data_IF_366394384955
#
_entry.id   IF_366394384955
#
_cell.length_a   1.000
_cell.length_b   1.000
_cell.length_c   1.000
_cell.angle_alpha   90.00
_cell.angle_beta   90.00
_cell.angle_gamma   90.00
#
_symmetry.space_group_name_H-M   'P 1'
#
loop_
_entity.id
_entity.type
_entity.pdbx_description
1 polymer ?
#
# COMPACT_ATOMS: atom_id res chain seq x y z
N UNK A 1 19.77 -3.24 -13.49
CA UNK A 1 19.68 -2.78 -12.21
C UNK A 1 19.10 -3.35 -11.08
N UNK A 2 19.72 -2.94 -10.02
CA UNK A 2 19.59 -3.86 -8.93
C UNK A 2 17.93 -3.39 -8.56
N UNK A 3 17.24 -4.91 -7.65
CA UNK A 3 15.62 -4.57 -7.42
C UNK A 3 15.78 -3.47 -6.51
N UNK A 4 14.26 -3.17 -6.22
CA UNK A 4 13.88 -2.22 -5.27
C UNK A 4 13.21 -3.20 -4.49
N UNK A 5 13.19 -2.91 -2.42
CA UNK A 5 12.43 -3.58 -2.17
C UNK A 5 11.75 -2.89 -1.09
N UNK A 6 10.49 -3.21 -1.33
CA UNK A 6 9.38 -1.88 -0.96
C UNK A 6 8.75 -2.81 0.54
N UNK A 7 8.80 -2.31 1.54
CA UNK A 7 8.47 -3.04 2.97
C UNK A 7 7.01 -2.12 3.03
N UNK A 8 5.86 -2.98 3.08
CA UNK A 8 4.21 -2.44 3.76
C UNK A 8 4.23 -2.96 5.16
N UNK A 9 4.94 -2.25 6.36
CA UNK A 9 5.01 -2.76 7.68
C UNK A 9 3.77 -1.97 8.29
N UNK A 10 3.33 -3.28 9.13
CA UNK A 10 2.09 -2.68 10.04
C UNK A 10 1.02 -4.74 10.46
N UNK A 11 0.58 -4.41 11.34
CA UNK A 11 -0.26 -4.97 11.58
C UNK A 11 -1.15 -5.70 9.98
N UNK A 12 -1.46 -7.14 9.75
CA UNK A 12 -2.10 -6.95 8.66
C UNK A 12 -3.29 -7.05 8.65
N UNK A 13 -4.04 -6.01 7.39
CA UNK A 13 -5.11 -5.45 7.65
C UNK A 13 -5.39 -5.99 5.93
N UNK A 14 -7.08 -6.17 5.45
CA UNK A 14 -7.24 -6.04 4.41
C UNK A 14 -7.21 -4.91 3.25
N UNK A 15 -7.38 -4.23 3.85
CA UNK A 15 -6.70 -2.54 3.29
C UNK A 15 -5.33 -2.35 3.13
N UNK A 16 -4.28 -2.77 3.50
CA UNK A 16 -2.78 -2.86 4.02
C UNK A 16 -2.24 -3.92 2.80
N UNK A 17 -3.52 -5.00 2.45
CA UNK A 17 -2.79 -5.74 1.01
C UNK A 17 -3.63 -5.15 -0.03
N UNK A 18 -4.53 -4.53 0.11
CA UNK A 18 -5.09 -3.31 -1.41
C UNK A 18 -3.86 -2.79 -1.85
N UNK A 19 -2.92 -1.72 -0.73
CA UNK A 19 -2.28 -0.79 -1.17
C UNK A 19 -1.36 -1.66 -1.54
N UNK A 20 -0.69 -3.09 -1.37
CA UNK A 20 0.15 -3.95 -2.45
C UNK A 20 -0.02 -3.84 -3.71
N UNK A 21 -1.38 -4.61 -3.66
CA UNK A 21 -2.00 -5.01 -5.35
C UNK A 21 -1.88 -3.57 -5.73
N UNK A 22 -2.42 -2.28 -5.25
CA UNK A 22 -2.45 -1.31 -5.97
C UNK A 22 -1.37 -0.96 -6.78
N UNK A 23 -0.38 -0.52 -5.68
CA UNK A 23 1.20 -0.60 -6.12
C UNK A 23 1.98 -1.33 -7.06
N UNK A 24 1.72 -2.56 -6.75
CA UNK A 24 2.36 -3.47 -7.88
C UNK A 24 1.59 -3.39 -8.95
N UNK A 25 0.52 -3.57 -9.34
CA UNK A 25 -0.57 -3.13 -10.50
C UNK A 25 -0.01 -2.43 -11.25
N UNK A 26 0.38 -0.72 -10.31
CA UNK A 26 0.56 0.11 -11.53
C UNK A 26 2.00 0.14 -11.59
N UNK A 27 2.91 -0.28 -10.79
CA UNK A 27 4.97 -0.57 -11.47
C UNK A 27 5.05 -1.39 -12.53
N UNK A 28 3.58 -2.82 -12.41
CA UNK A 28 3.50 -3.37 -13.44
C UNK A 28 3.35 -3.65 -14.70
N UNK A 29 2.96 -1.67 -14.93
CA UNK A 29 2.38 -1.44 -16.30
C UNK A 29 3.82 -0.87 -17.01
N UNK A 30 5.22 -1.16 -16.15
CA UNK A 30 6.55 -0.90 -16.77
C UNK A 30 7.66 -2.05 -16.46
N UNK A 31 7.03 -2.20 -15.38
CA UNK A 31 8.35 -3.16 -14.55
C UNK A 31 7.85 -4.52 -14.37
N UNK A 32 8.80 -5.54 -13.78
CA UNK A 32 8.79 -6.77 -13.44
C UNK A 32 8.69 -6.58 -11.82
N UNK A 33 7.61 -6.70 -11.02
CA UNK A 33 6.97 -6.96 -10.00
C UNK A 33 6.48 -8.24 -9.25
N UNK A 34 6.98 -8.29 -8.07
CA UNK A 34 6.72 -9.54 -6.87
C UNK A 34 6.12 -8.95 -5.79
N UNK A 35 4.92 -9.40 -5.55
CA UNK A 35 4.34 -8.89 -3.91
C UNK A 35 3.82 -10.29 -3.45
N UNK A 36 4.56 -10.40 -2.27
CA UNK A 36 4.65 -10.72 -0.93
C UNK A 36 3.55 -10.86 -0.11
N UNK A 37 2.64 -11.48 -0.07
CA UNK A 37 1.39 -11.36 0.93
C UNK A 37 0.88 -12.82 1.59
N UNK A 38 1.07 -13.12 2.85
CA UNK A 38 0.16 -14.37 3.34
C UNK A 38 -1.24 -14.38 3.12
N UNK A 39 -1.94 -13.42 3.09
CA UNK A 39 -3.32 -13.12 3.08
C UNK A 39 -4.09 -14.34 1.99
N UNK A 40 -4.68 -15.27 2.62
CA UNK A 40 -5.13 -16.53 1.66
C UNK A 40 -6.69 -15.66 1.24
N UNK A 41 -7.41 -14.49 1.61
CA UNK A 41 -8.68 -14.36 1.28
C UNK A 41 -8.07 -13.59 -0.01
N UNK A 42 -7.30 -12.93 -0.45
CA UNK A 42 -6.90 -12.15 -1.66
C UNK A 42 -6.38 -13.01 -2.40
N UNK A 43 -5.73 -14.16 -1.87
CA UNK A 43 -4.73 -15.10 -2.85
C UNK A 43 -6.21 -15.69 -4.02
N UNK A 44 -7.08 -16.42 -3.55
CA UNK A 44 -8.27 -17.31 -3.98
C UNK A 44 -9.27 -16.43 -5.23
N UNK A 45 -9.11 -15.17 -5.05
CA UNK A 45 -10.05 -14.30 -6.14
C UNK A 45 -8.59 -13.71 -7.15
N UNK A 46 -7.58 -14.37 -7.28
CA UNK A 46 -6.46 -13.45 -8.01
C UNK A 46 -6.19 -14.59 -8.95
N UNK A 47 -6.24 -15.74 -8.80
CA UNK A 47 -6.06 -16.65 -9.29
C UNK A 47 -6.78 -16.34 -11.61
N UNK A 48 -7.48 -15.52 -11.37
CA UNK A 48 -7.92 -15.29 -13.18
C UNK A 48 -7.41 -13.55 -13.49
N UNK A 49 -7.24 -12.78 -12.19
CA UNK A 49 -6.84 -11.81 -12.63
C UNK A 49 -5.69 -10.67 -13.32
N UNK A 50 -4.55 -11.89 -12.08
CA UNK A 50 -2.95 -10.99 -12.72
C UNK A 50 -2.06 -11.66 -12.79
N UNK A 51 -1.91 -13.07 -13.25
CA UNK A 51 -0.65 -13.78 -13.23
C UNK A 51 -0.29 -13.19 -14.73
N UNK A 52 -0.04 -11.70 -15.25
CA UNK A 52 0.81 -11.75 -16.16
C UNK A 52 2.08 -11.65 -16.28
N UNK A 53 3.29 -11.50 -17.06
CA UNK A 53 4.79 -11.97 -17.06
C UNK A 53 5.26 -10.51 -16.54
N UNK A 54 4.62 -9.43 -15.88
CA UNK A 54 5.38 -8.90 -15.05
C UNK A 54 4.34 -7.99 -13.82
N UNK A 55 3.67 -9.21 -13.26
CA UNK A 55 2.72 -9.22 -12.12
C UNK A 55 3.17 -10.38 -11.34
N UNK A 56 3.65 -10.84 -10.36
CA UNK A 56 3.34 -11.84 -9.78
C UNK A 56 2.93 -11.86 -8.05
N UNK A 57 2.26 -12.61 -7.49
CA UNK A 57 1.70 -12.45 -6.31
C UNK A 57 1.88 -13.35 -5.52
N UNK A 58 2.93 -13.81 -4.80
CA UNK A 58 3.18 -14.97 -3.80
C UNK A 58 3.20 -15.14 -2.47
N UNK A 59 2.75 -16.16 -1.33
CA UNK A 59 2.54 -16.15 -0.23
C UNK A 59 3.87 -15.85 0.27
N UNK A 60 5.29 -16.00 -0.17
CA UNK A 60 6.55 -16.47 0.58
C UNK A 60 7.48 -15.90 -0.12
N UNK A 61 8.70 -15.17 -0.04
CA UNK A 61 9.39 -14.68 -0.63
C UNK A 61 10.53 -16.06 -1.71
N UNK A 62 10.28 -16.01 -2.93
CA UNK A 62 11.29 -17.11 -3.68
C UNK A 62 12.83 -16.91 -3.27
N UNK A 63 13.05 -18.34 -3.13
CA UNK A 63 14.62 -18.57 -3.36
C UNK A 63 15.67 -17.38 -4.58
N UNK A 64 14.73 -18.00 -5.74
CA UNK A 64 15.51 -17.02 -6.93
C UNK A 64 14.30 -15.93 -7.23
N UNK A 65 14.43 -14.48 -7.22
CA UNK A 65 13.75 -13.65 -7.80
C UNK A 65 14.07 -12.33 -8.99
N UNK A 66 13.03 -12.53 -9.86
CA UNK A 66 13.92 -12.12 -11.14
C UNK A 66 13.29 -10.76 -11.49
N UNK A 67 12.82 -9.66 -10.84
CA UNK A 67 12.08 -8.48 -10.56
C UNK A 67 12.98 -7.11 -10.66
N UNK A 68 12.14 -6.27 -10.75
CA UNK A 68 12.87 -4.64 -10.89
C UNK A 68 12.28 -4.56 -8.96
N UNK A 69 11.04 -4.51 -9.06
CA UNK A 69 10.37 -4.35 -7.88
C UNK A 69 9.70 -5.26 -6.86
N UNK A 70 10.29 -5.91 -5.84
CA UNK A 70 9.81 -6.92 -4.98
C UNK A 70 9.01 -5.80 -3.70
N UNK A 71 7.44 -5.78 -3.37
CA UNK A 71 6.73 -5.43 -2.42
C UNK A 71 6.82 -6.60 -1.36
N UNK A 72 7.01 -6.57 -0.37
CA UNK A 72 6.93 -7.36 1.08
C UNK A 72 5.66 -6.99 1.82
N UNK A 73 4.37 -7.18 1.92
CA UNK A 73 3.76 -7.38 2.96
C UNK A 73 4.17 -8.06 4.18
N UNK A 74 4.80 -7.19 5.19
CA UNK A 74 4.67 -7.91 6.75
C UNK A 74 4.57 -7.33 7.84
N UNK A 75 4.27 -8.29 9.00
CA UNK A 75 4.15 -7.35 10.16
C UNK A 75 5.23 -7.26 11.28
N UNK A 76 6.30 -7.74 11.16
CA UNK A 76 7.45 -7.22 11.55
C UNK A 76 8.62 -7.00 10.28
N UNK A 77 9.25 -6.10 11.18
CA UNK A 77 9.99 -4.79 10.97
C UNK A 77 11.70 -5.37 10.93
N UNK A 78 12.37 -5.47 9.48
CA UNK A 78 13.77 -5.74 9.51
C UNK A 78 14.14 -4.73 8.70
N UNK A 79 14.86 -3.53 8.91
CA UNK A 79 14.81 -2.45 7.73
C UNK A 79 16.24 -2.68 6.73
N UNK A 80 17.22 -3.45 7.30
CA UNK A 80 18.19 -3.90 6.75
C UNK A 80 17.77 -4.10 5.07
N UNK A 81 16.58 -5.48 4.96
CA UNK A 81 15.93 -6.01 3.98
C UNK A 81 15.32 -4.97 3.20
N UNK A 82 14.80 -3.77 3.24
CA UNK A 82 14.26 -2.51 2.49
C UNK A 82 14.70 -1.38 2.02
N UNK A 83 14.92 -1.14 0.62
CA UNK A 83 14.82 0.23 0.42
C UNK A 83 13.92 1.69 0.48
N UNK A 84 12.72 1.09 0.71
CA UNK A 84 11.86 1.90 1.22
C UNK A 84 10.70 1.76 1.93
N UNK A 85 10.00 2.29 2.87
CA UNK A 85 9.26 1.71 3.94
C UNK A 85 8.21 2.17 4.04
N UNK A 86 7.10 1.84 3.97
CA UNK A 86 5.97 2.36 4.07
C UNK A 86 5.17 1.68 5.71
N UNK A 87 5.15 3.06 6.67
CA UNK A 87 4.56 2.18 8.18
C UNK A 87 3.03 2.69 8.21
N UNK A 88 2.27 1.36 8.10
CA UNK A 88 0.95 1.33 7.68
C UNK A 88 -0.32 1.61 8.77
N UNK A 89 -1.17 2.39 9.59
CA UNK A 89 -2.28 1.51 10.53
C UNK A 89 -3.64 2.38 10.01
N UNK A 90 -4.64 1.61 10.48
CA UNK A 90 -5.83 1.67 10.03
C UNK A 90 -6.36 2.88 11.36
N UNK A 91 -7.39 2.73 11.04
CA UNK A 91 -8.91 3.56 11.58
C UNK A 91 -9.13 3.09 13.08
N UNK A 92 -9.11 1.69 13.49
CA UNK A 92 -9.31 1.44 14.50
C UNK A 92 -8.88 1.02 16.00
N UNK A 93 -8.81 1.34 17.00
CA UNK A 93 -8.01 1.89 18.12
C UNK A 93 -7.14 0.51 18.25
N UNK A 94 -7.36 -0.57 18.27
CA UNK A 94 -7.17 -2.27 18.15
C UNK A 94 -5.57 -2.02 17.32
N UNK A 95 -6.26 -1.56 16.17
CA UNK A 95 -5.24 -1.50 15.03
C UNK A 95 -4.10 -0.45 15.34
N UNK A 96 -4.00 0.91 16.14
CA UNK A 96 -2.92 1.44 16.24
C UNK A 96 -2.50 1.11 17.54
N UNK A 97 -2.99 0.70 18.12
CA UNK A 97 -2.45 0.22 19.58
C UNK A 97 -1.28 -1.35 19.60
N UNK A 98 -2.01 -1.94 18.40
CA UNK A 98 -0.55 -2.87 18.00
C UNK A 98 0.03 -2.75 17.36
N UNK A 99 -0.35 -1.60 16.49
CA UNK A 99 1.31 -1.08 15.42
C UNK A 99 2.23 -0.45 15.89
N UNK A 100 1.62 0.06 17.38
CA UNK A 100 2.75 1.11 18.39
C UNK A 100 3.74 0.84 18.41
N UNK A 101 4.18 -0.60 19.09
CA UNK A 101 5.50 -1.18 19.04
C UNK A 101 6.15 -0.98 17.77
N UNK A 102 5.45 -1.25 16.77
CA UNK A 102 6.14 -1.52 15.50
C UNK A 102 6.89 -0.46 15.06
N UNK A 103 6.00 0.51 15.17
CA UNK A 103 6.17 2.27 14.31
C UNK A 103 7.48 2.99 15.69
N UNK A 104 7.23 2.50 16.97
CA UNK A 104 7.99 2.98 17.70
C UNK A 104 9.32 2.67 17.80
N UNK A 105 10.07 1.33 17.32
CA UNK A 105 11.44 0.55 17.07
C UNK A 105 12.41 1.37 15.83
N UNK A 106 11.55 2.26 14.77
CA UNK A 106 12.17 2.02 13.81
C UNK A 106 12.21 3.46 12.71
N UNK A 107 10.82 4.31 13.18
CA UNK A 107 10.78 5.47 12.22
C UNK A 107 11.69 6.16 12.31
N UNK A 108 12.29 6.51 10.38
CA UNK A 108 13.28 7.37 10.44
C UNK A 108 12.69 8.46 9.62
N UNK A 109 13.35 9.87 9.15
CA UNK A 109 12.78 11.01 8.69
C UNK A 109 12.30 10.13 7.62
N UNK A 110 12.94 9.45 6.28
CA UNK A 110 12.77 9.42 5.17
C UNK A 110 11.83 8.18 5.25
N UNK A 111 11.47 7.49 6.30
CA UNK A 111 10.35 7.04 5.70
C UNK A 111 8.98 7.54 5.77
N UNK A 112 7.83 7.05 5.26
CA UNK A 112 6.54 6.90 5.05
C UNK A 112 5.67 6.87 6.02
N UNK A 113 4.93 7.17 6.24
CA UNK A 113 3.55 7.00 7.60
C UNK A 113 2.38 6.99 6.63
N UNK A 114 1.56 5.85 6.51
CA UNK A 114 0.39 6.16 5.92
C UNK A 114 -0.64 5.87 7.28
N UNK A 115 -1.49 6.53 7.13
CA UNK A 115 -2.97 6.78 7.82
C UNK A 115 -4.46 6.62 6.99
N UNK A 116 -4.49 5.09 7.22
CA UNK A 116 -5.61 4.82 6.25
C UNK A 116 -6.78 4.78 6.67
N UNK A 117 -7.46 4.88 6.23
CA UNK A 117 -9.24 5.63 6.57
C UNK A 117 -9.59 5.73 7.67
N UNK A 118 -9.27 6.92 7.42
CA UNK A 118 -9.14 7.92 8.57
C UNK A 118 -10.19 8.56 8.72
N UNK A 119 -11.59 9.22 9.69
CA UNK A 119 -12.61 10.02 9.25
C UNK A 119 -12.40 11.32 10.04
N UNK A 120 -12.40 12.28 9.41
CA UNK A 120 -12.18 13.82 9.47
C UNK A 120 -12.61 14.43 10.89
N UNK A 121 -13.90 13.63 11.39
CA UNK A 121 -14.68 13.93 12.44
C UNK A 121 -14.48 12.98 13.30
N UNK A 122 -13.72 11.84 13.32
CA UNK A 122 -13.26 10.68 15.02
C UNK A 122 -12.58 11.13 15.36
N UNK A 123 -12.26 10.70 16.90
CA UNK A 123 -11.66 10.63 17.49
C UNK A 123 -10.19 10.36 17.18
N UNK A 124 -10.47 9.25 16.00
CA UNK A 124 -9.17 8.29 15.77
C UNK A 124 -8.54 8.93 14.28
N UNK A 125 -8.26 10.63 14.34
CA UNK A 125 -7.56 11.44 13.05
C UNK A 125 -6.05 11.20 13.07
N UNK A 126 -5.61 11.85 11.83
CA UNK A 126 -4.04 11.90 11.30
C UNK A 126 -3.79 13.03 12.77
N UNK A 127 -3.94 13.66 13.24
CA UNK A 127 -3.62 14.84 14.17
C UNK A 127 -3.40 13.37 15.61
N UNK A 128 -4.33 12.92 15.80
CA UNK A 128 -4.43 11.99 17.02
C UNK A 128 -3.51 10.64 16.89
N UNK A 129 -3.24 10.29 15.95
CA UNK A 129 -2.49 9.14 15.22
C UNK A 129 -0.75 9.56 15.19
N UNK A 130 -0.25 10.90 14.73
CA UNK A 130 0.69 11.48 14.95
C UNK A 130 0.88 11.95 16.74
N UNK A 131 -0.38 12.31 17.19
CA UNK A 131 0.48 12.06 18.74
C UNK A 131 0.96 10.79 19.45
N UNK A 132 -0.30 10.26 19.20
CA UNK A 132 0.16 8.63 20.13
C UNK A 132 0.53 8.03 19.05
N UNK A 133 1.30 7.89 18.05
CA UNK A 133 2.62 7.12 17.55
C UNK A 133 3.97 7.79 17.47
N UNK A 134 3.81 9.42 18.25
CA UNK A 134 5.25 10.28 18.25
C UNK A 134 5.43 10.61 16.86
N UNK A 135 4.78 10.76 16.24
CA UNK A 135 5.53 11.10 14.81
C UNK A 135 5.37 12.90 14.53
N UNK A 136 6.40 13.05 14.46
CA UNK A 136 6.33 14.26 13.63
C UNK A 136 6.04 14.34 12.56
N UNK A 137 4.85 15.15 12.00
CA UNK A 137 4.66 15.42 10.64
C UNK A 137 5.30 16.82 9.87
N UNK A 138 6.50 17.21 10.69
CA UNK A 138 7.21 17.96 9.82
C UNK A 138 9.00 17.10 9.45
N UNK A 139 9.19 16.02 10.47
CA UNK A 139 10.03 15.49 9.49
C UNK A 139 9.83 14.04 9.03
N UNK A 140 8.99 13.65 9.22
CA UNK A 140 8.60 12.38 8.16
C UNK A 140 7.30 12.61 7.34
N UNK A 141 7.26 12.16 6.26
CA UNK A 141 6.26 11.62 5.31
C UNK A 141 4.83 11.51 5.91
N UNK A 142 4.01 11.99 6.06
CA UNK A 142 2.63 11.12 6.68
C UNK A 142 1.80 11.88 4.99
N UNK A 143 0.94 10.46 4.85
CA UNK A 143 -0.23 10.46 3.82
C UNK A 143 -1.19 9.85 4.38
N UNK A 144 -2.65 10.50 4.05
CA UNK A 144 -3.76 10.36 4.91
C UNK A 144 -4.55 10.00 3.73
N UNK A 145 -5.17 8.94 3.99
CA UNK A 145 -6.57 8.08 3.28
C UNK A 145 -8.13 8.65 4.27
N UNK A 146 -8.83 9.67 3.74
CA UNK A 146 -9.56 9.63 4.41
C UNK A 146 -11.08 8.73 3.68
N UNK A 147 -11.41 8.40 4.72
CA UNK A 147 -12.83 7.37 4.65
C UNK A 147 -13.92 8.37 3.70
N UNK A 148 -14.29 7.85 2.70
CA UNK A 148 -15.91 8.68 2.28
C UNK A 148 -16.68 7.59 1.80
N UNK A 149 -17.69 7.92 1.85
CA UNK A 149 -19.22 6.98 1.82
C UNK A 149 -19.12 6.14 0.46
N UNK A 150 -18.59 7.08 -0.77
CA UNK A 150 -18.36 5.68 -1.86
C UNK A 150 -17.17 5.01 -1.76
N UNK A 151 -16.03 5.22 -1.10
CA UNK A 151 -15.32 4.16 -0.84
C UNK A 151 -15.84 2.98 0.47
N UNK A 152 -16.81 3.52 0.97
CA UNK A 152 -17.70 2.34 1.61
C UNK A 152 -18.18 1.46 0.94
N UNK A 153 -18.97 2.34 0.01
CA UNK A 153 -20.15 1.40 -1.17
C UNK A 153 -18.88 0.79 -1.90
N UNK A 154 -18.21 1.02 -2.26
CA UNK A 154 -17.18 0.51 -3.76
C UNK A 154 -16.22 -0.74 -2.86
N UNK A 155 -16.19 -0.69 -1.55
CA UNK A 155 -15.65 -1.82 -0.86
C UNK A 155 -16.76 -2.92 -0.60
N UNK A 156 -17.89 -2.34 -0.58
CA UNK A 156 -18.59 -3.24 -0.50
C UNK A 156 -19.53 -4.25 -1.54
N UNK A 157 -19.61 -2.76 -2.40
CA UNK A 157 -19.74 -3.59 -4.05
C UNK A 157 -18.63 -4.47 -4.63
N UNK A 158 -17.36 -4.18 -4.09
CA UNK A 158 -16.03 -5.69 -4.29
C UNK A 158 -16.10 -6.80 -3.96
N UNK A 159 -16.65 -6.06 -2.67
CA UNK A 159 -16.56 -7.89 -1.95
C UNK A 159 -18.29 -8.30 -1.89
N UNK A 160 -19.22 -7.87 -2.88
CA UNK A 160 -20.49 -8.67 -3.06
C UNK A 160 -20.35 -9.05 -4.91
N UNK A 161 -19.25 -8.44 -5.94
CA UNK A 161 -19.06 -8.83 -6.82
C UNK A 161 -17.42 -9.30 -7.14
N UNK A 162 -17.23 -10.64 -6.02
CA UNK A 162 -15.86 -10.50 -6.14
C UNK A 162 -14.81 -11.33 -7.83
N UNK A 163 -15.51 -10.40 -8.63
CA UNK A 163 -15.35 -10.55 -10.51
C UNK A 163 -14.80 -9.06 -10.83
N UNK A 164 -15.58 -7.83 -9.95
CA UNK A 164 -14.89 -6.21 -9.91
C UNK A 164 -13.59 -5.90 -9.36
N UNK A 165 -13.73 -7.11 -8.40
CA UNK A 165 -12.41 -6.10 -7.07
C UNK A 165 -11.46 -5.31 -7.60
N UNK A 166 -10.49 -5.28 -8.74
CA UNK A 166 -9.61 -4.33 -8.91
C UNK A 166 -10.06 -3.96 -10.01
N UNK A 167 -11.05 -3.28 -10.77
CA UNK A 167 -11.52 -2.65 -11.94
C UNK A 167 -11.64 -1.06 -11.91
N UNK A 168 -11.75 -0.77 -10.32
CA UNK A 168 -12.62 0.65 -9.85
C UNK A 168 -11.26 1.18 -8.14
N UNK A 169 -10.48 2.18 -8.94
CA UNK A 169 -10.11 2.63 -7.60
C UNK A 169 -10.52 4.13 -7.43
N UNK A 170 -10.32 4.05 -6.16
CA UNK A 170 -11.24 5.37 -5.74
C UNK A 170 -10.46 6.94 -6.50
N UNK A 171 -11.01 8.09 -6.51
CA UNK A 171 -10.02 8.86 -6.60
C UNK A 171 -8.83 9.25 -5.17
N UNK A 172 -9.30 8.84 -3.80
CA UNK A 172 -8.60 9.54 -2.89
C UNK A 172 -7.30 8.39 -2.80
N UNK A 173 -7.71 6.76 -3.06
CA UNK A 173 -7.23 5.73 -3.46
C UNK A 173 -5.98 6.11 -4.72
N UNK A 174 -6.80 6.20 -5.50
CA UNK A 174 -5.59 6.81 -6.87
C UNK A 174 -4.48 7.91 -6.68
N UNK A 175 -5.12 9.15 -5.61
CA UNK A 175 -4.18 9.96 -4.95
C UNK A 175 -2.92 9.25 -3.98
N UNK A 176 -3.37 8.80 -3.10
CA UNK A 176 -2.46 8.31 -2.53
C UNK A 176 -1.60 6.89 -2.59
N UNK A 177 -1.73 6.25 -3.48
CA UNK A 177 -0.52 5.27 -4.45
C UNK A 177 -0.34 5.98 -5.60
N UNK A 178 -0.71 7.23 -5.98
CA UNK A 178 0.47 8.30 -6.86
C UNK A 178 1.65 8.89 -5.92
N UNK A 179 1.23 9.09 -4.39
CA UNK A 179 2.18 9.85 -3.78
C UNK A 179 3.34 8.55 -2.99
N UNK A 180 2.47 7.50 -3.11
CA UNK A 180 3.33 6.44 -2.48
C UNK A 180 4.41 5.95 -3.85
N UNK A 181 3.92 5.77 -4.66
CA UNK A 181 5.28 5.75 -6.18
C UNK A 181 6.13 6.75 -6.13
N UNK A 182 5.53 8.12 -5.88
CA UNK A 182 6.64 9.06 -5.91
C UNK A 182 7.55 9.03 -5.14
N UNK A 183 6.89 8.42 -3.59
CA UNK A 183 8.04 8.45 -2.33
C UNK A 183 9.17 6.83 -2.66
N UNK A 184 8.34 5.62 -3.40
CA UNK A 184 9.57 4.60 -3.75
C UNK A 184 9.87 4.62 -4.86
N UNK A 185 9.86 4.97 -5.89
CA UNK A 185 10.14 5.38 -7.47
C UNK A 185 11.12 6.78 -7.72
N UNK A 186 10.28 7.98 -7.00
CA UNK A 186 10.62 9.10 -7.62
C UNK A 186 9.54 9.78 -8.65
N UNK A 187 9.99 10.69 -8.62
CA UNK A 187 8.65 11.46 -9.82
C UNK A 187 8.89 11.15 -11.21
N UNK A 188 10.29 10.84 -11.59
CA UNK A 188 10.45 10.54 -13.28
C UNK A 188 9.62 9.01 -13.88
N UNK A 189 9.63 8.23 -12.82
CA UNK A 189 9.37 6.77 -12.87
C UNK A 189 8.26 6.64 -14.09
N UNK A 190 8.75 5.75 -15.17
CA UNK A 190 7.58 5.64 -16.41
C UNK A 190 6.64 5.20 -16.02
N UNK A 191 6.03 4.35 -14.89
CA UNK A 191 4.54 3.82 -14.68
C UNK A 191 3.49 4.60 -14.24
N UNK A 192 4.32 5.76 -13.51
CA UNK A 192 3.92 6.86 -12.91
C UNK A 192 3.09 7.61 -14.75
N UNK A 193 3.91 7.97 -15.27
CA UNK A 193 3.32 8.32 -16.70
C UNK A 193 2.38 7.60 -17.63
N UNK A 194 2.29 6.39 -18.17
CA UNK A 194 1.96 5.59 -18.15
C UNK A 194 0.64 5.09 -17.64
N UNK A 195 0.69 5.03 -15.82
CA UNK A 195 -0.39 5.04 -15.69
C UNK A 195 -1.67 6.44 -15.72
N UNK A 196 -0.79 7.41 -15.18
CA UNK A 196 -1.29 9.01 -15.89
C UNK A 196 -2.17 9.21 -17.28
N UNK A 197 -1.46 8.36 -17.95
CA UNK A 197 -2.39 8.54 -19.58
C UNK A 197 -3.18 7.87 -19.76
N UNK A 198 -3.51 6.45 -18.69
CA UNK A 198 -4.46 5.76 -19.43
C UNK A 198 -5.61 6.22 -18.04
N UNK A 199 -5.56 6.98 -17.12
CA UNK A 199 -6.73 7.16 -16.36
C UNK A 199 -7.28 8.39 -16.96
N UNK A 200 -6.62 9.20 -17.88
CA UNK A 200 -7.13 10.13 -18.63
C UNK A 200 -8.35 9.35 -19.98
N UNK A 201 -7.94 8.34 -20.51
CA UNK A 201 -8.48 7.81 -21.55
C UNK A 201 -9.44 7.07 -21.23
N UNK A 202 -9.87 7.17 -20.01
CA UNK A 202 -10.97 5.98 -19.60
C UNK A 202 -12.45 7.15 -18.81
N UNK A 203 -12.39 8.30 -19.64
CA UNK A 203 -13.55 9.65 -19.44
C UNK A 203 -14.59 9.05 -20.08
#
# INVERSE_FOLDING_TARGET
>A
MDMIRIGLIGINTKEKDYLGLYLGKVLSMEHKVVLVTRQQSIMGGLEDYEYNETFRIVSHIPDTIEADYLIVNHQEFDRESYDCLFFITGPKQSEVSDNEPIFNKGLLENDCVIYHNIFEDSKINGKYLSNRLKIDPQKTKVLERPINEWDLIMEMENDYDQSIGMRHMSRDYRKLIYKMLQHSTGDKDKAIKRWQKKAKRSK
#
